data_IF_007725864103
#
_entry.id   IF_007725864103
#
_cell.length_a   1.000
_cell.length_b   1.000
_cell.length_c   1.000
_cell.angle_alpha   90.00
_cell.angle_beta   90.00
_cell.angle_gamma   90.00
#
_symmetry.space_group_name_H-M   'P 1'
#
loop_
_entity.id
_entity.type
_entity.pdbx_description
1 polymer ?
#
# COMPACT_ATOMS: atom_id res chain seq x y z
N UNK A 1 1.67 -7.36 -1.00
CA UNK A 1 2.16 -7.73 0.57
C UNK A 1 2.33 -7.05 1.60
N UNK A 2 2.40 -5.66 1.04
CA UNK A 2 3.52 -4.64 2.01
C UNK A 2 2.00 -4.36 3.18
N UNK A 3 0.79 -4.44 2.53
CA UNK A 3 -0.34 -3.95 3.07
C UNK A 3 -1.08 -4.99 3.62
N UNK A 4 -0.08 -6.11 4.11
CA UNK A 4 -0.57 -6.70 5.07
C UNK A 4 -1.32 -6.73 6.53
N UNK A 5 -0.32 -5.71 6.93
CA UNK A 5 -1.04 -5.34 8.25
C UNK A 5 -2.52 -4.64 7.99
N UNK A 6 -2.76 -4.14 7.14
CA UNK A 6 -4.82 -4.00 7.07
C UNK A 6 -5.43 -4.73 7.09
N UNK A 7 -5.00 -5.74 6.15
CA UNK A 7 -6.09 -7.08 6.49
C UNK A 7 -5.81 -7.78 7.42
N UNK A 8 -4.57 -8.15 8.32
CA UNK A 8 -4.44 -8.58 9.68
C UNK A 8 -5.60 -7.66 10.72
N UNK A 9 -5.35 -6.37 10.64
CA UNK A 9 -5.79 -5.18 11.30
C UNK A 9 -7.64 -5.35 11.32
N UNK A 10 -7.90 -5.58 9.92
CA UNK A 10 -9.67 -5.70 9.66
C UNK A 10 -10.06 -6.60 10.28
N UNK A 11 -9.12 -8.07 9.66
CA UNK A 11 -9.36 -9.17 10.44
C UNK A 11 -9.72 -9.49 11.89
N UNK A 12 -9.06 -8.45 12.85
CA UNK A 12 -9.28 -8.26 14.40
C UNK A 12 -10.29 -7.55 14.80
N UNK A 13 -10.54 -6.07 14.11
CA UNK A 13 -11.68 -5.37 14.07
C UNK A 13 -13.16 -6.58 13.82
N UNK A 14 -13.23 -7.06 13.39
CA UNK A 14 -14.29 -8.04 13.25
C UNK A 14 -14.15 -8.61 14.76
N UNK A 15 -13.73 -8.91 15.65
CA UNK A 15 -14.02 -9.18 16.95
C UNK A 15 -14.36 -7.66 17.73
N UNK A 16 -14.21 -6.79 17.49
CA UNK A 16 -14.20 -5.61 18.29
C UNK A 16 -15.65 -4.86 17.77
N UNK A 17 -16.85 -4.98 18.00
CA UNK A 17 -18.48 -4.53 17.12
C UNK A 17 -18.14 -3.09 17.11
N UNK A 18 -17.67 -2.60 19.05
CA UNK A 18 -18.06 -1.17 18.60
C UNK A 18 -17.02 -0.47 17.51
N UNK A 19 -15.74 -0.92 17.30
CA UNK A 19 -14.30 0.25 16.26
C UNK A 19 -15.16 -0.55 14.88
N UNK A 20 -15.55 -1.68 14.75
CA UNK A 20 -15.82 -1.98 13.96
C UNK A 20 -17.28 -1.20 12.85
N UNK A 21 -18.04 -0.94 14.08
CA UNK A 21 -19.34 -0.51 13.67
C UNK A 21 -19.04 1.76 13.68
N UNK A 22 -17.66 2.02 14.16
CA UNK A 22 -17.25 3.42 14.04
C UNK A 22 -15.55 2.96 12.70
N UNK A 23 -16.26 3.68 11.26
CA UNK A 23 -15.86 3.47 9.94
C UNK A 23 -14.48 4.54 10.38
N UNK A 24 -14.18 5.89 11.18
CA UNK A 24 -13.77 6.60 11.21
C UNK A 24 -12.42 6.32 12.13
N UNK A 25 -12.86 5.61 12.77
CA UNK A 25 -12.15 5.15 14.07
C UNK A 25 -11.37 4.02 13.56
N UNK A 26 -11.62 3.11 12.87
CA UNK A 26 -11.01 1.84 12.13
C UNK A 26 -10.16 2.42 11.68
N UNK A 27 -10.43 3.45 10.67
CA UNK A 27 -9.99 3.98 9.34
C UNK A 27 -8.66 4.36 9.81
N UNK A 28 -8.64 5.38 10.76
CA UNK A 28 -7.97 5.98 11.72
C UNK A 28 -6.26 4.38 12.37
N UNK A 29 -7.34 3.92 13.00
CA UNK A 29 -6.59 2.48 13.76
C UNK A 29 -5.69 1.77 12.10
N UNK A 30 -6.13 1.36 11.01
CA UNK A 30 -5.55 1.48 9.95
C UNK A 30 -4.32 2.12 9.33
N UNK A 31 -4.73 3.49 9.32
CA UNK A 31 -3.27 4.14 8.39
C UNK A 31 -2.05 4.03 9.40
N UNK A 32 -2.51 3.96 11.05
CA UNK A 32 -1.68 4.60 11.85
C UNK A 32 -0.65 3.22 12.47
N UNK A 33 -0.85 2.34 11.84
CA UNK A 33 -0.61 0.63 12.73
C UNK A 33 -0.46 -0.59 11.21
N UNK A 34 -1.04 -0.06 10.37
CA UNK A 34 -0.82 -1.42 9.23
C UNK A 34 0.48 -1.46 9.04
N UNK A 35 2.02 -0.67 8.69
CA UNK A 35 2.86 -0.73 7.94
C UNK A 35 4.05 -1.31 9.60
N UNK A 36 3.70 -0.97 10.90
CA UNK A 36 4.07 -1.74 11.72
C UNK A 36 3.79 -3.11 11.80
N UNK A 37 2.22 -3.32 12.20
CA UNK A 37 2.08 -4.62 11.93
C UNK A 37 2.31 -5.74 11.19
N UNK A 38 2.39 -4.82 9.48
CA UNK A 38 2.84 -5.89 8.28
C UNK A 38 4.05 -5.99 8.75
N UNK A 39 5.21 -5.30 9.37
CA UNK A 39 6.38 -5.80 9.67
C UNK A 39 6.87 -6.62 10.22
N UNK A 40 5.88 -6.29 11.83
CA UNK A 40 5.81 -7.37 12.53
C UNK A 40 5.13 -8.92 12.55
N UNK A 41 3.63 -9.34 11.57
CA UNK A 41 4.06 -10.20 10.88
C UNK A 41 4.95 -10.98 10.14
N UNK A 42 5.58 -10.15 8.85
CA UNK A 42 6.81 -10.75 7.99
C UNK A 42 8.25 -10.72 8.71
N UNK A 43 7.92 -10.55 9.97
CA UNK A 43 9.40 -10.51 10.48
C UNK A 43 8.96 -12.08 11.31
N UNK A 44 7.75 -12.46 11.94
CA UNK A 44 7.65 -13.28 12.82
C UNK A 44 7.18 -14.84 11.65
N UNK A 45 7.38 -14.43 10.24
CA UNK A 45 7.30 -15.17 8.57
C UNK A 45 8.60 -16.06 8.64
N UNK A 46 9.66 -14.90 8.93
CA UNK A 46 11.00 -14.90 8.47
C UNK A 46 11.18 -14.43 7.62
N UNK A 47 10.62 -13.63 7.10
CA UNK A 47 11.21 -12.87 5.70
C UNK A 47 12.61 -11.99 5.59
N UNK A 48 13.17 -12.04 4.62
CA UNK A 48 14.65 -11.06 4.57
C UNK A 48 14.58 -9.58 4.82
N UNK A 49 14.96 -9.31 5.53
CA UNK A 49 15.24 -7.88 6.08
C UNK A 49 14.80 -7.04 5.03
N UNK A 50 15.49 -7.00 3.92
CA UNK A 50 15.02 -5.72 2.94
C UNK A 50 13.86 -5.56 2.45
N UNK A 51 13.06 -6.93 2.80
CA UNK A 51 11.61 -6.79 2.42
C UNK A 51 10.89 -6.23 3.79
N UNK A 52 11.46 -6.66 4.98
CA UNK A 52 11.13 -5.89 6.06
C UNK A 52 10.82 -4.16 6.11
N UNK A 53 12.37 -3.99 5.99
CA UNK A 53 12.50 -2.34 5.76
C UNK A 53 11.55 -1.84 4.58
N UNK A 54 11.27 -2.59 3.46
CA UNK A 54 10.37 -2.05 2.51
C UNK A 54 9.31 -1.73 3.09
N UNK A 55 8.67 -2.87 3.77
CA UNK A 55 7.52 -2.69 4.20
C UNK A 55 7.33 -1.27 5.17
N UNK A 56 8.28 -1.68 5.69
CA UNK A 56 8.32 -0.31 6.91
C UNK A 56 8.02 0.84 6.84
N UNK A 57 8.97 1.21 5.42
CA UNK A 57 9.23 2.48 5.11
C UNK A 57 8.65 3.27 3.96
N UNK A 58 7.38 2.13 3.31
CA UNK A 58 6.98 2.11 1.47
C UNK A 58 6.08 3.30 1.61
N UNK A 59 5.62 4.03 2.94
CA UNK A 59 4.66 5.25 2.62
C UNK A 59 5.49 6.13 3.91
N UNK A 60 6.55 6.47 4.18
CA UNK A 60 7.33 7.71 4.47
C UNK A 60 7.54 8.25 3.28
N UNK A 61 7.00 9.71 3.41
CA UNK A 61 6.79 10.40 2.42
C UNK A 61 8.54 11.11 1.88
N UNK A 62 8.87 11.02 1.15
CA UNK A 62 10.62 11.19 0.82
C UNK A 62 10.63 11.68 -0.59
N UNK A 63 11.92 12.57 -0.89
CA UNK A 63 12.10 12.25 -2.10
C UNK A 63 13.04 11.21 -2.76
N UNK A 64 12.68 10.57 -4.17
CA UNK A 64 13.37 9.76 -5.22
C UNK A 64 13.97 10.43 -6.16
N UNK A 65 14.99 10.55 -6.30
CA UNK A 65 15.61 11.01 -7.32
C UNK A 65 16.26 9.78 -8.75
N UNK A 66 16.51 8.73 -7.69
CA UNK A 66 16.73 7.56 -8.24
C UNK A 66 16.48 6.44 -7.81
N UNK A 67 15.79 5.52 -8.58
CA UNK A 67 15.45 3.57 -7.73
C UNK A 67 16.68 3.17 -7.79
N UNK A 68 17.16 2.77 -6.49
CA UNK A 68 18.28 2.35 -6.03
C UNK A 68 17.61 1.36 -5.01
N UNK A 69 16.43 0.84 -4.35
CA UNK A 69 16.80 -0.34 -3.87
C UNK A 69 14.69 -0.50 -3.91
N UNK A 70 14.33 -2.06 -3.57
CA UNK A 70 13.49 -2.13 -3.36
C UNK A 70 12.24 -1.01 -2.00
N UNK A 71 12.83 -0.60 -1.63
CA UNK A 71 12.05 0.25 -0.72
C UNK A 71 11.85 1.56 -1.72
N UNK A 72 12.55 1.87 -2.55
CA UNK A 72 12.07 2.78 -3.84
C UNK A 72 11.60 2.40 -4.33
N UNK A 73 11.42 1.01 -5.21
CA UNK A 73 10.39 0.89 -6.03
C UNK A 73 9.08 0.22 -5.23
N UNK A 74 9.38 -0.06 -4.20
CA UNK A 74 7.68 -0.41 -3.48
C UNK A 74 6.99 1.32 -3.07
N UNK A 75 7.69 1.89 -2.85
CA UNK A 75 7.00 3.42 -2.49
C UNK A 75 6.39 3.91 -3.79
N UNK A 76 7.46 3.85 -4.52
CA UNK A 76 6.91 4.97 -6.24
C UNK A 76 5.99 3.52 -6.95
N UNK A 77 5.59 2.45 -6.52
CA UNK A 77 4.67 1.63 -6.99
C UNK A 77 3.07 1.60 -6.25
N UNK A 78 3.54 1.95 -4.84
CA UNK A 78 2.99 1.98 -3.86
C UNK A 78 1.61 3.73 -4.45
N UNK A 79 2.98 4.99 -4.24
CA UNK A 79 2.35 6.08 -5.30
C UNK A 79 1.47 5.61 -6.48
N UNK A 80 2.25 4.99 -7.42
CA UNK A 80 1.13 4.86 -8.38
C UNK A 80 -0.23 3.81 -8.16
N UNK A 81 0.05 3.15 -7.56
CA UNK A 81 -1.09 2.26 -7.02
C UNK A 81 -2.46 3.18 -6.58
N UNK A 82 -1.50 3.91 -5.53
CA UNK A 82 -2.94 4.88 -4.90
C UNK A 82 -3.94 6.18 -5.90
N UNK A 83 -3.53 6.08 -7.33
CA UNK A 83 -4.21 7.14 -8.07
C UNK A 83 -5.31 5.61 -8.37
N UNK A 84 -5.50 5.05 -8.67
CA UNK A 84 -6.27 3.83 -9.26
C UNK A 84 -7.11 2.93 -8.59
N UNK A 85 -6.32 1.96 -7.69
CA UNK A 85 -6.97 1.43 -6.30
C UNK A 85 -6.26 1.71 -4.98
N UNK A 86 -6.36 2.74 -4.75
CA UNK A 86 -6.10 3.36 -3.11
C UNK A 86 -6.95 2.91 -1.72
N UNK A 87 -6.75 1.75 -1.10
CA UNK A 87 -7.81 1.25 -0.01
C UNK A 87 -8.19 2.78 1.06
N UNK A 88 -7.36 3.84 0.70
CA UNK A 88 -7.64 4.68 1.71
C UNK A 88 -8.70 5.55 1.34
N UNK A 89 -9.74 6.18 2.08
CA UNK A 89 -10.84 7.24 1.95
C UNK A 89 -10.14 8.31 2.08
N UNK A 90 -10.54 9.27 0.77
CA UNK A 90 -9.72 10.57 0.30
C UNK A 90 -10.85 11.68 1.49
N UNK A 91 -11.89 11.06 2.20
CA UNK A 91 -12.79 12.18 2.86
C UNK A 91 -12.10 11.66 4.68
N UNK A 92 -11.61 10.85 4.94
CA UNK A 92 -10.96 10.36 6.42
C UNK A 92 -9.51 10.64 6.19
N UNK A 93 -8.81 10.35 5.55
CA UNK A 93 -6.93 10.73 5.52
C UNK A 93 -6.74 11.73 4.46
N UNK A 94 -7.68 12.23 3.87
CA UNK A 94 -7.25 13.23 2.64
C UNK A 94 -6.50 12.75 1.38
N UNK A 95 -6.18 13.10 0.34
CA UNK A 95 -5.94 12.72 -0.17
C UNK A 95 -4.33 12.03 -0.63
N UNK A 96 -3.81 11.18 -1.33
CA UNK A 96 -2.84 10.43 -1.30
C UNK A 96 -2.11 11.46 -2.28
N UNK A 97 -0.61 12.18 -1.67
CA UNK A 97 0.24 13.39 -2.61
C UNK A 97 0.89 12.21 -3.65
N UNK A 98 0.67 12.00 -4.73
CA UNK A 98 0.90 11.85 -6.07
C UNK A 98 1.98 12.54 -7.22
N UNK A 99 2.00 13.66 -6.11
CA UNK A 99 2.57 15.16 -7.68
C UNK A 99 4.22 14.60 -8.01
N UNK A 100 4.82 13.79 -6.98
CA UNK A 100 6.11 13.46 -7.19
C UNK A 100 6.39 12.23 -8.37
N UNK A 101 5.33 11.73 -9.06
CA UNK A 101 5.29 10.71 -10.37
C UNK A 101 5.40 11.55 -11.37
N UNK A 102 5.13 12.93 -11.55
CA UNK A 102 5.17 13.62 -12.26
C UNK A 102 7.00 14.19 -13.04
N UNK A 103 7.31 13.75 -11.47
CA UNK A 103 9.25 14.19 -11.48
C UNK A 103 9.83 13.19 -12.12
N UNK A 104 9.37 11.79 -11.95
CA UNK A 104 10.11 10.21 -12.45
C UNK A 104 9.53 10.34 -13.88
N UNK A 105 8.30 9.72 -14.06
CA UNK A 105 7.56 9.73 -15.63
C UNK A 105 6.74 10.40 -16.16
N UNK A 106 7.21 10.35 -17.48
CA UNK A 106 6.06 11.17 -18.70
C UNK A 106 4.80 10.86 -18.48
N UNK A 107 3.38 11.29 -18.83
CA UNK A 107 2.09 10.93 -18.50
C UNK A 107 2.09 9.77 -19.20
N UNK A 108 2.75 9.48 -20.56
CA UNK A 108 2.23 8.38 -21.34
C UNK A 108 2.78 6.95 -21.11
N UNK A 109 4.39 6.95 -19.97
CA UNK A 109 4.94 5.91 -19.80
C UNK A 109 4.10 5.23 -18.79
N UNK A 110 3.81 6.44 -18.00
CA UNK A 110 3.06 6.11 -16.45
C UNK A 110 1.26 5.44 -17.09
N UNK A 111 0.45 6.03 -18.10
CA UNK A 111 -0.57 5.38 -18.56
C UNK A 111 -0.27 3.85 -19.40
N UNK A 112 1.26 3.96 -19.59
CA UNK A 112 1.04 2.28 -20.14
C UNK A 112 1.44 1.52 -18.63
N UNK A 113 2.38 1.90 -17.77
CA UNK A 113 2.47 0.73 -17.02
C UNK A 113 1.37 0.86 -16.12
N UNK A 114 0.20 1.57 -15.95
CA UNK A 114 -1.34 1.31 -15.58
C UNK A 114 -2.07 0.24 -16.01
N UNK A 115 -1.78 0.13 -17.41
CA UNK A 115 -2.65 -0.70 -18.39
C UNK A 115 -2.42 -2.17 -18.34
N UNK A 116 -0.80 -1.64 -18.36
CA UNK A 116 -0.16 -3.60 -18.68
C UNK A 116 -0.47 -3.93 -17.12
N UNK A 117 -0.59 -3.57 -15.88
CA UNK A 117 -0.83 -3.50 -14.57
C UNK A 117 -2.19 -4.08 -14.47
N UNK A 118 -3.03 -3.65 -15.21
CA UNK A 118 -4.65 -3.75 -15.12
C UNK A 118 -4.41 -5.32 -15.80
N UNK A 119 -3.94 -5.95 -17.15
CA UNK A 119 -4.23 -7.06 -17.39
C UNK A 119 -3.73 -8.11 -16.50
N UNK A 120 -2.82 -8.19 -15.89
CA UNK A 120 -1.89 -8.84 -14.54
C UNK A 120 -2.75 -9.12 -13.38
N UNK A 121 -3.06 -7.66 -12.91
CA UNK A 121 -4.08 -7.56 -11.90
C UNK A 121 -4.97 -8.44 -12.06
N UNK A 122 -5.91 -8.39 -13.50
CA UNK A 122 -7.04 -9.42 -13.80
C UNK A 122 -7.00 -10.69 -13.90
N UNK A 123 -5.91 -10.98 -14.63
CA UNK A 123 -5.14 -12.29 -14.43
C UNK A 123 -4.95 -13.02 -13.32
N UNK A 124 -3.96 -12.23 -11.94
CA UNK A 124 -4.25 -12.48 -10.44
C UNK A 124 -5.06 -12.86 -9.68
N UNK A 125 -5.85 -11.67 -9.84
CA UNK A 125 -7.68 -11.79 -9.43
C UNK A 125 -8.03 -13.09 -10.13
N UNK A 126 -8.45 -13.58 -11.24
CA UNK A 126 -9.07 -14.95 -11.64
C UNK A 126 -8.59 -16.10 -11.54
N UNK A 127 -7.13 -16.59 -11.26
CA UNK A 127 -6.55 -17.11 -10.54
C UNK A 127 -7.08 -17.61 -8.79
N UNK A 128 -7.05 -16.50 -8.46
CA UNK A 128 -7.44 -16.57 -6.72
C UNK A 128 -8.76 -16.90 -6.75
N UNK A 129 -9.62 -16.94 -7.45
CA UNK A 129 -11.26 -17.31 -7.56
C UNK A 129 -12.01 -15.85 -7.57
N UNK A 130 -11.52 -15.13 -7.89
CA UNK A 130 -12.48 -13.66 -7.82
C UNK A 130 -12.22 -12.83 -8.86
#
# INVERSE_FOLDING_TARGET
>A
MHDLGVFYLMSRAANFPDLANDPVELHALLVSWHDSIGHALLSALGSPESVLVAVQEHETDREIVELKSLTDVLYVANKIANRTSSWRDPELDGEVDTSMLETIFDADALAEIVAESEEEVLSLKAALGG
#
